data_IF_314311313653
#
_entry.id   IF_314311313653
#
_cell.length_a   1.000
_cell.length_b   1.000
_cell.length_c   1.000
_cell.angle_alpha   90.00
_cell.angle_beta   90.00
_cell.angle_gamma   90.00
#
_symmetry.space_group_name_H-M   'P 1'
#
loop_
_entity.id
_entity.type
_entity.pdbx_description
1 polymer ?
#
# COMPACT_ATOMS: atom_id res chain seq x y z
N UNK A 1 19.99 3.27 2.79
CA UNK A 1 19.41 3.78 2.94
C UNK A 1 18.01 3.68 2.07
N UNK A 2 16.65 4.09 3.02
CA UNK A 2 15.60 3.87 1.96
C UNK A 2 15.96 4.77 0.92
N UNK A 3 15.52 4.53 -0.42
CA UNK A 3 15.82 5.33 -1.69
C UNK A 3 15.02 6.00 -1.94
N UNK A 4 15.36 7.70 -2.53
CA UNK A 4 14.26 8.44 -2.65
C UNK A 4 13.12 8.31 -3.50
N UNK A 5 12.71 7.47 -4.34
CA UNK A 5 11.58 6.54 -4.84
C UNK A 5 10.58 5.96 -3.87
N UNK A 6 11.09 5.40 -2.55
CA UNK A 6 10.30 4.97 -1.79
C UNK A 6 9.52 6.11 -0.84
N UNK A 7 10.70 7.43 -0.35
CA UNK A 7 10.02 8.72 0.37
C UNK A 7 8.83 9.06 0.05
N UNK A 8 8.47 9.62 -1.40
CA UNK A 8 7.80 9.47 -2.03
C UNK A 8 6.42 9.37 -1.91
N UNK A 9 6.14 8.37 -2.50
CA UNK A 9 5.07 7.62 -2.26
C UNK A 9 4.70 7.41 -0.87
N UNK A 10 5.73 6.68 0.31
CA UNK A 10 5.42 7.06 1.70
C UNK A 10 4.97 8.09 2.19
N UNK A 11 5.30 9.53 1.88
CA UNK A 11 4.43 10.57 1.99
C UNK A 11 2.98 11.12 1.13
N UNK A 12 3.26 10.24 0.09
CA UNK A 12 1.74 10.40 -0.29
C UNK A 12 0.69 9.43 0.26
N UNK A 13 1.58 8.00 0.58
CA UNK A 13 0.48 7.50 1.52
C UNK A 13 0.05 8.21 3.34
N UNK A 14 1.15 8.94 3.73
CA UNK A 14 0.40 9.75 4.59
C UNK A 14 -0.47 10.60 4.48
N UNK A 15 -0.48 11.54 3.53
CA UNK A 15 -1.49 12.57 2.65
C UNK A 15 -2.94 11.90 2.58
N UNK A 16 -3.17 11.28 1.82
CA UNK A 16 -4.02 10.02 1.63
C UNK A 16 -4.75 9.56 2.62
N UNK A 17 -4.49 9.23 3.38
CA UNK A 17 -4.40 8.43 4.77
C UNK A 17 -5.11 9.43 5.86
N UNK A 18 -4.47 10.26 5.84
CA UNK A 18 -5.38 11.75 6.46
C UNK A 18 -6.61 12.14 5.52
N UNK A 19 -6.61 12.19 4.45
CA UNK A 19 -7.63 12.58 3.65
C UNK A 19 -8.97 11.37 3.70
N UNK A 20 -8.80 10.09 3.80
CA UNK A 20 -9.57 9.59 4.12
C UNK A 20 -10.15 9.38 5.14
N UNK A 21 -9.08 9.68 6.42
CA UNK A 21 -9.24 9.52 7.75
C UNK A 21 -10.71 10.59 7.95
N UNK A 22 -10.20 11.85 7.39
CA UNK A 22 -10.79 13.27 7.17
C UNK A 22 -12.17 13.40 6.53
N UNK A 23 -12.62 12.08 5.57
CA UNK A 23 -13.68 12.03 4.78
C UNK A 23 -14.80 11.53 5.47
N UNK A 24 -14.45 10.55 7.09
CA UNK A 24 -15.59 10.45 7.61
C UNK A 24 -16.13 11.61 8.75
N UNK A 25 -15.88 12.95 9.19
CA UNK A 25 -16.01 14.35 9.66
C UNK A 25 -16.77 15.19 9.10
N UNK A 26 -16.59 15.03 7.45
CA UNK A 26 -17.41 15.88 6.46
C UNK A 26 -18.43 15.28 5.76
N UNK A 27 -18.69 13.90 5.52
CA UNK A 27 -19.37 13.26 4.46
C UNK A 27 -20.23 12.55 5.12
N UNK A 28 -21.67 11.98 5.06
CA UNK A 28 -22.42 11.11 5.20
C UNK A 28 -21.62 9.60 5.06
N UNK A 29 -22.01 8.33 6.07
CA UNK A 29 -20.96 7.53 6.39
C UNK A 29 -20.69 6.42 5.18
N UNK A 30 -21.70 6.50 4.20
CA UNK A 30 -21.41 5.68 2.85
C UNK A 30 -20.74 6.50 2.17
N UNK A 31 -20.52 7.65 1.57
CA UNK A 31 -19.57 8.27 1.03
C UNK A 31 -18.16 8.80 1.74
N UNK A 32 -18.18 8.67 2.93
CA UNK A 32 -16.73 8.48 3.59
C UNK A 32 -15.74 7.33 3.41
N UNK A 33 -16.73 6.21 3.54
CA UNK A 33 -16.30 4.99 3.04
C UNK A 33 -15.82 4.86 1.25
N UNK A 34 -16.21 5.45 0.39
CA UNK A 34 -16.10 5.46 -0.95
C UNK A 34 -14.26 6.26 -0.36
N UNK A 35 -14.54 7.55 -0.38
CA UNK A 35 -13.14 7.97 -0.30
C UNK A 35 -11.98 7.05 0.30
N UNK A 36 -12.44 6.76 1.70
CA UNK A 36 -11.24 6.09 2.04
C UNK A 36 -11.06 5.17 1.01
N UNK A 37 -11.85 4.21 0.57
CA UNK A 37 -11.52 2.91 -0.14
C UNK A 37 -11.05 3.52 -1.45
N UNK A 38 -11.67 4.36 -1.71
CA UNK A 38 -10.30 5.35 -2.88
C UNK A 38 -8.90 5.70 -3.11
N UNK A 39 -8.85 6.16 -1.65
CA UNK A 39 -7.86 7.02 -1.35
C UNK A 39 -6.70 5.51 -0.82
N UNK A 40 -7.25 4.59 -0.17
CA UNK A 40 -6.41 3.37 -0.57
C UNK A 40 -5.94 2.48 -0.96
N UNK A 41 -6.89 2.75 -2.36
CA UNK A 41 -6.43 1.96 -3.72
C UNK A 41 -5.09 2.90 -4.17
N UNK A 42 -5.05 4.00 -4.23
CA UNK A 42 -4.09 4.56 -4.67
C UNK A 42 -3.09 4.42 -3.89
N UNK A 43 -3.00 4.35 -2.22
CA UNK A 43 -1.60 3.47 -1.60
C UNK A 43 -1.32 2.24 -2.33
N UNK A 44 -2.23 1.20 -2.50
CA UNK A 44 -2.24 0.08 -3.40
C UNK A 44 -1.27 0.03 -4.44
N UNK A 45 -2.04 1.13 -5.43
CA UNK A 45 -1.24 1.15 -7.15
C UNK A 45 0.09 2.04 -6.79
N UNK A 46 0.21 2.78 -5.92
CA UNK A 46 1.75 3.12 -5.55
C UNK A 46 2.68 2.05 -4.92
N UNK A 47 2.33 0.99 -4.09
CA UNK A 47 3.08 -0.26 -3.77
C UNK A 47 3.45 -0.73 -4.86
N UNK A 48 1.83 -1.47 -5.64
CA UNK A 48 2.62 -2.04 -7.18
C UNK A 48 3.81 -1.29 -7.90
N UNK A 49 3.21 -0.31 -8.01
CA UNK A 49 4.23 0.75 -8.86
C UNK A 49 6.18 0.98 -8.15
N UNK A 50 5.91 0.83 -6.94
CA UNK A 50 7.45 1.06 -6.25
C UNK A 50 7.90 -0.30 -6.25
N UNK A 51 7.00 -1.34 -6.27
CA UNK A 51 7.88 -2.48 -6.42
C UNK A 51 7.93 -2.95 -8.05
N UNK A 52 7.62 -2.27 -8.80
CA UNK A 52 7.77 -2.98 -10.16
C UNK A 52 9.47 -2.39 -10.05
N UNK A 53 9.24 -0.46 -10.11
CA UNK A 53 10.45 0.16 -10.46
C UNK A 53 11.60 -0.31 -9.65
N UNK A 54 11.34 -1.68 -8.54
CA UNK A 54 12.50 -2.10 -7.80
C UNK A 54 12.90 -3.09 -8.55
N UNK A 55 11.79 -3.90 -8.45
CA UNK A 55 12.33 -5.38 -9.61
C UNK A 55 12.81 -5.12 -11.10
N UNK A 56 12.58 -4.44 -11.59
CA UNK A 56 13.70 -3.86 -13.02
C UNK A 56 14.87 -3.26 -12.43
N UNK A 57 14.68 -2.21 -11.64
CA UNK A 57 16.39 -1.31 -11.06
C UNK A 57 17.19 -2.58 -10.66
N UNK A 58 16.63 -3.48 -10.16
CA UNK A 58 17.51 -4.66 -9.01
C UNK A 58 17.69 -5.82 -10.41
N UNK A 59 16.82 -5.95 -11.28
CA UNK A 59 16.65 -6.56 -12.32
C UNK A 59 17.05 -8.19 -11.80
N UNK A 60 15.99 -8.27 -10.93
CA UNK A 60 15.61 -9.82 -10.83
C UNK A 60 15.66 -10.84 -11.13
N UNK A 61 16.38 -11.89 -10.91
CA UNK A 61 16.54 -12.88 -12.15
C UNK A 61 14.82 -13.78 -11.80
N UNK A 62 15.06 -14.62 -12.82
CA UNK A 62 13.87 -15.85 -12.84
C UNK A 62 14.30 -16.82 -11.41
N UNK A 63 13.58 -17.46 -11.02
CA UNK A 63 13.70 -18.39 -10.01
C UNK A 63 13.93 -17.65 -8.29
N UNK A 64 14.57 -16.14 -8.24
CA UNK A 64 14.92 -15.89 -6.82
C UNK A 64 13.01 -15.19 -6.51
N UNK A 65 12.27 -15.96 -5.97
CA UNK A 65 10.99 -15.81 -5.09
C UNK A 65 10.99 -15.54 -3.81
N UNK A 66 12.25 -15.99 -3.03
CA UNK A 66 12.83 -15.04 -1.57
C UNK A 66 12.68 -13.62 -1.70
N UNK A 67 13.44 -13.01 -3.01
CA UNK A 67 14.17 -11.36 -2.65
C UNK A 67 12.97 -10.81 -3.55
N UNK A 68 12.05 -11.94 -4.67
CA UNK A 68 11.13 -10.77 -4.45
C UNK A 68 9.93 -10.43 -4.22
N UNK A 69 9.77 -11.71 -3.27
CA UNK A 69 8.91 -11.51 -2.22
C UNK A 69 9.13 -10.50 -1.12
N UNK A 70 10.56 -10.72 -0.89
CA UNK A 70 11.11 -9.19 0.06
C UNK A 70 10.67 -8.16 -0.36
N UNK A 71 11.05 -7.74 -1.42
CA UNK A 71 10.77 -6.58 -2.24
C UNK A 71 9.40 -6.09 -2.07
N UNK A 72 8.28 -6.84 -2.58
CA UNK A 72 7.03 -6.58 -2.78
C UNK A 72 7.01 -6.04 -1.23
N UNK A 73 7.45 -6.83 -0.12
CA UNK A 73 6.47 -6.45 1.26
C UNK A 73 7.52 -5.69 1.89
N UNK A 74 8.37 -5.01 1.69
CA UNK A 74 9.06 -3.91 1.77
C UNK A 74 8.96 -3.12 1.18
N UNK A 75 8.34 -2.84 -0.10
CA UNK A 75 7.36 -2.03 -0.76
C UNK A 75 5.66 -1.77 -0.43
N UNK A 76 5.48 -2.78 0.08
CA UNK A 76 3.58 -2.37 0.22
C UNK A 76 3.33 -2.55 1.83
N UNK A 77 4.17 -3.02 2.82
CA UNK A 77 3.68 -3.11 3.80
C UNK A 77 3.64 -1.36 4.95
N UNK A 78 5.02 -0.99 4.43
CA UNK A 78 5.51 0.05 5.21
C UNK A 78 3.87 1.58 4.52
N UNK A 79 3.75 1.53 3.41
CA UNK A 79 2.78 2.00 3.00
C UNK A 79 1.73 1.75 3.04
N UNK A 80 0.81 0.64 3.39
CA UNK A 80 -0.37 0.40 4.56
C UNK A 80 -0.45 0.77 5.65
N UNK A 81 0.78 0.62 6.09
CA UNK A 81 0.89 0.84 7.64
C UNK A 81 1.03 2.52 8.52
N UNK A 82 1.49 3.12 7.26
CA UNK A 82 1.94 4.43 7.27
C UNK A 82 0.13 5.23 6.62
N UNK A 83 -0.37 4.97 5.63
CA UNK A 83 -1.98 5.16 5.67
C UNK A 83 -2.87 4.70 7.05
N UNK A 84 -2.52 3.62 7.33
CA UNK A 84 -3.10 3.63 8.52
C UNK A 84 -3.21 4.37 9.47
N UNK A 85 -1.70 4.30 10.14
CA UNK A 85 -1.37 5.15 11.14
C UNK A 85 -1.21 6.81 11.33
N UNK A 86 -1.62 7.20 10.21
CA UNK A 86 -2.65 8.25 9.57
C UNK A 86 -3.96 9.08 9.50
N UNK A 87 -4.44 7.74 9.22
CA UNK A 87 -6.21 8.00 9.31
C UNK A 87 -6.79 7.40 10.28
N UNK A 88 -6.31 6.77 11.47
CA UNK A 88 -6.52 6.14 12.62
C UNK A 88 -7.19 7.58 13.05
N UNK A 89 -6.09 8.16 13.76
CA UNK A 89 -6.49 9.10 14.37
C UNK A 89 -7.12 10.73 13.87
N UNK A 90 -7.11 10.75 12.45
CA UNK A 90 -8.01 11.79 11.73
C UNK A 90 -9.59 11.03 11.68
N UNK A 91 -10.12 9.85 11.79
CA UNK A 91 -11.59 9.21 12.17
C UNK A 91 -12.34 9.77 12.74
N UNK A 92 -11.80 10.08 14.13
CA UNK A 92 -12.27 10.52 15.36
C UNK A 92 -13.70 10.28 15.68
N UNK A 93 -13.41 8.47 15.93
CA UNK A 93 -13.86 7.45 16.02
C UNK A 93 -15.02 7.03 15.33
N UNK A 94 -14.99 7.51 14.06
CA UNK A 94 -15.08 6.60 13.45
C UNK A 94 -14.29 5.02 13.09
N UNK A 95 -14.58 4.23 13.97
CA UNK A 95 -13.74 3.01 14.70
C UNK A 95 -13.88 2.69 13.24
N UNK A 96 -12.21 2.45 12.54
CA UNK A 96 -11.96 1.71 11.71
C UNK A 96 -12.05 0.69 12.08
N UNK A 97 -12.94 -0.20 11.82
CA UNK A 97 -13.32 -1.17 12.81
C UNK A 97 -12.66 -2.27 12.79
N UNK A 98 -12.36 -3.18 13.51
CA UNK A 98 -11.02 -4.36 13.86
C UNK A 98 -11.42 -5.14 12.97
N UNK A 99 -12.58 -5.13 11.68
CA UNK A 99 -13.13 -6.25 10.97
C UNK A 99 -12.33 -5.63 9.70
N UNK A 100 -12.38 -4.33 9.73
CA UNK A 100 -11.77 -3.58 8.49
C UNK A 100 -10.49 -3.69 8.18
N UNK A 101 -9.13 -3.56 9.08
CA UNK A 101 -7.71 -3.82 9.33
C UNK A 101 -7.53 -5.12 8.66
N UNK A 102 -8.25 -6.36 9.05
CA UNK A 102 -7.98 -7.64 8.27
C UNK A 102 -7.84 -7.84 6.93
N UNK A 103 -9.21 -7.18 6.52
CA UNK A 103 -9.26 -6.75 4.71
C UNK A 103 -8.28 -5.78 4.32
N UNK A 104 -7.93 -4.32 4.81
CA UNK A 104 -6.87 -4.04 4.40
C UNK A 104 -5.51 -4.36 3.97
N UNK A 105 -5.02 -5.06 5.13
CA UNK A 105 -3.96 -5.94 4.93
C UNK A 105 -3.67 -7.12 4.46
N UNK A 106 -5.10 -7.40 3.89
CA UNK A 106 -5.01 -9.16 3.64
C UNK A 106 -4.94 -8.67 1.71
N UNK A 107 -5.39 -7.47 1.71
CA UNK A 107 -5.52 -6.98 0.23
C UNK A 107 -3.96 -6.51 -0.32
N UNK A 108 -3.21 -5.63 0.85
CA UNK A 108 -1.69 -5.20 0.49
C UNK A 108 -0.83 -6.69 0.93
N UNK A 109 -1.55 -7.60 1.26
CA UNK A 109 -0.65 -8.96 1.16
C UNK A 109 -1.00 -9.37 -0.20
N UNK A 110 -2.59 -9.61 -1.02
CA UNK A 110 -2.40 -10.33 -2.32
C UNK A 110 -1.55 -9.18 -3.14
N UNK A 111 -1.53 -8.16 -3.07
CA UNK A 111 -0.90 -7.09 -3.78
C UNK A 111 1.01 -7.97 -3.73
N UNK A 112 1.68 -7.94 -3.12
CA UNK A 112 2.53 -8.28 -2.50
C UNK A 112 2.81 -9.54 -3.02
N UNK A 113 1.78 -10.50 -3.09
CA UNK A 113 2.42 -11.78 -3.88
C UNK A 113 1.81 -11.99 -5.05
N UNK A 114 1.20 -10.95 -6.16
CA UNK A 114 0.70 -11.18 -6.89
C UNK A 114 1.83 -10.11 -7.62
N UNK A 115 2.44 -9.10 -7.47
CA UNK A 115 3.35 -8.26 -7.63
C UNK A 115 4.74 -9.27 -7.56
N UNK A 116 4.62 -9.91 -6.39
CA UNK A 116 6.30 -11.59 -6.56
C UNK A 116 6.24 -12.12 -7.94
N UNK A 117 4.95 -12.94 -8.26
CA UNK A 117 4.59 -13.66 -8.80
C UNK A 117 4.69 -13.09 -10.48
N UNK A 118 4.73 -11.85 -10.34
CA UNK A 118 4.62 -11.20 -11.71
C UNK A 118 5.74 -10.61 -11.83
N UNK A 119 7.03 -10.23 -10.79
CA UNK A 119 8.46 -9.88 -10.66
C UNK A 119 9.27 -11.31 -11.09
N UNK A 120 8.67 -12.26 -10.37
CA UNK A 120 9.59 -13.72 -11.46
C UNK A 120 9.42 -14.15 -12.63
N UNK A 121 8.22 -14.39 -13.29
CA UNK A 121 7.75 -14.76 -14.45
C UNK A 121 8.29 -13.92 -15.22
N UNK A 122 7.84 -12.67 -15.01
CA UNK A 122 8.46 -11.65 -16.07
C UNK A 122 9.99 -11.17 -16.24
N UNK A 123 10.55 -11.64 -15.27
CA UNK A 123 12.03 -11.89 -15.10
C UNK A 123 13.02 -12.58 -16.52
N UNK A 124 13.51 -11.95 -17.28
CA UNK A 124 14.48 -12.27 -18.14
C UNK A 124 15.95 -12.42 -17.69
N UNK A 125 15.92 -13.87 -18.38
CA UNK A 125 17.06 -15.14 -17.66
C UNK A 125 18.22 -14.22 -16.73
#
# INVERSE_FOLDING_TARGET
>A
MPSPAFLIPLGVSAILGAIGGLAFQWVHTERAWELFTAAFLWTLISAAGTTIGRLVGERVRRNQWRRALWLAHVQSFPLTTVFLLVAIPFSRGAVLVPSVLPVLYGSTLAIALFMTVLGVVTARF
#
